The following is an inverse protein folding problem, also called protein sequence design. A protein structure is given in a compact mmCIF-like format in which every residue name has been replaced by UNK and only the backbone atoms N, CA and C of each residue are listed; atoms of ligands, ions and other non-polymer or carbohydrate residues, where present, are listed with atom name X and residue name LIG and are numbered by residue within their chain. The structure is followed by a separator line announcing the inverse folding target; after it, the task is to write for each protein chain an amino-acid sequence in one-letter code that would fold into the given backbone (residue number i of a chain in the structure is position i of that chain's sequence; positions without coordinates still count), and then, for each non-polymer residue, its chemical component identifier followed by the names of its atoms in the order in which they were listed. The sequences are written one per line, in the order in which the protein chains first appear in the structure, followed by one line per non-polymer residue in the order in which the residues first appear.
data_IF_200584230597
#
_entry.id   IF_200584230597
#
_cell.length_a   1.000
_cell.length_b   1.000
_cell.length_c   1.000
_cell.angle_alpha   90.00
_cell.angle_beta   90.00
_cell.angle_gamma   90.00
#
_symmetry.space_group_name_H-M   'P 1'
#
loop_
_entity.id
_entity.type
_entity.pdbx_description
1 polymer ?
#
# COMPACT_ATOMS: atom_id res chain seq x y z
N UNK A 1 2.16 -2.25 1.84
CA UNK A 1 0.79 -1.66 1.60
C UNK A 1 0.17 -2.32 0.81
N UNK A 2 -1.64 -1.93 0.69
CA UNK A 2 -2.21 -2.91 0.05
C UNK A 2 -3.18 -2.06 -0.40
N UNK A 3 -3.71 -2.23 -1.59
CA UNK A 3 -4.23 -0.99 -2.75
C UNK A 3 -5.59 -2.24 -3.26
N UNK A 4 -6.64 -1.85 -2.85
CA UNK A 4 -7.83 -2.39 -2.73
C UNK A 4 -8.83 -1.94 -4.12
N UNK A 5 -8.66 -2.48 -5.44
CA UNK A 5 -9.10 -1.71 -6.76
C UNK A 5 -10.46 -2.65 -7.00
N UNK A 6 -11.53 -1.94 -7.23
CA UNK A 6 -12.92 -2.42 -7.11
C UNK A 6 -13.54 -2.78 -5.61
N UNK A 7 -13.61 -2.01 -4.93
CA UNK A 7 -14.72 -2.62 -3.47
C UNK A 7 -15.77 -2.39 -3.77
N UNK A 8 -16.33 -3.20 -3.15
CA UNK A 8 -17.65 -3.57 -3.24
C UNK A 8 -17.81 -3.29 -1.54
N UNK A 9 -18.94 -2.52 -0.96
CA UNK A 9 -19.11 -1.90 0.13
C UNK A 9 -17.92 -2.56 1.40
N UNK A 10 -16.78 -2.32 1.70
CA UNK A 10 -16.05 -1.46 2.75
C UNK A 10 -16.72 -1.62 4.29
N UNK A 11 -17.43 -2.44 5.06
CA UNK A 11 -18.19 -1.86 6.19
C UNK A 11 -17.33 -2.01 7.73
N UNK A 12 -16.00 -1.92 7.24
CA UNK A 12 -15.27 -1.48 8.32
C UNK A 12 -14.17 -0.70 8.35
N UNK A 13 -14.18 -0.12 9.48
CA UNK A 13 -13.85 1.40 10.17
C UNK A 13 -14.33 2.84 9.43
N UNK A 14 -14.75 3.60 10.36
CA UNK A 14 -15.25 4.90 9.85
C UNK A 14 -16.84 4.80 8.84
N UNK A 15 -17.44 5.79 9.66
CA UNK A 15 -18.75 6.27 9.30
C UNK A 15 -18.72 7.04 7.74
N UNK A 16 -18.49 6.30 6.81
CA UNK A 16 -18.26 7.05 5.16
C UNK A 16 -19.54 6.04 4.33
N UNK A 17 -20.30 6.57 3.96
CA UNK A 17 -21.42 6.06 3.06
C UNK A 17 -20.57 6.03 1.43
N UNK A 18 -20.14 4.69 1.77
CA UNK A 18 -19.35 4.67 0.34
C UNK A 18 -20.58 4.40 -1.04
N UNK A 19 -21.36 3.70 -0.20
CA UNK A 19 -22.63 3.16 -1.54
C UNK A 19 -23.04 4.90 -2.11
N UNK A 20 -22.10 5.79 -1.81
CA UNK A 20 -22.87 7.16 -2.94
C UNK A 20 -21.61 7.39 -3.65
N UNK A 21 -20.43 6.64 -3.35
CA UNK A 21 -19.48 6.30 -4.90
C UNK A 21 -19.94 6.01 -6.20
N UNK A 22 -19.53 6.23 -6.89
CA UNK A 22 -19.43 5.91 -8.70
C UNK A 22 -18.80 4.76 -8.86
N UNK A 23 -19.26 3.34 -9.17
CA UNK A 23 -18.28 2.68 -9.58
C UNK A 23 -17.43 2.82 -10.94
N UNK A 24 -15.95 2.83 -11.25
CA UNK A 24 -15.08 1.75 -10.36
C UNK A 24 -14.61 2.80 -9.23
N UNK A 25 -14.57 1.82 -7.36
CA UNK A 25 -14.05 2.86 -6.71
C UNK A 25 -12.61 1.64 -6.29
N UNK A 26 -11.93 2.97 -5.74
CA UNK A 26 -10.40 2.24 -5.61
C UNK A 26 -10.54 2.69 -4.25
N UNK A 27 -9.26 2.03 -3.15
CA UNK A 27 -8.99 1.90 -2.06
C UNK A 27 -7.75 1.65 -1.49
N UNK A 28 -7.76 1.92 -0.51
CA UNK A 28 -6.12 1.60 0.16
C UNK A 28 -6.78 1.16 1.57
N UNK A 29 -5.31 0.39 2.00
CA UNK A 29 -5.79 -0.62 3.38
C UNK A 29 -4.55 -0.81 3.34
N UNK A 30 -3.87 -1.01 5.31
CA UNK A 30 -2.97 -1.22 5.63
C UNK A 30 -3.86 -2.53 6.01
N UNK A 31 -4.45 -3.48 6.31
CA UNK A 31 -5.03 -4.57 7.17
C UNK A 31 -4.76 -5.96 6.20
N UNK A 32 -4.44 -6.70 7.30
CA UNK A 32 -4.17 -8.05 6.58
C UNK A 32 -5.38 -8.87 5.64
N UNK A 33 -5.16 -9.32 4.99
CA UNK A 33 -6.45 -10.51 4.28
C UNK A 33 -7.32 -10.83 5.00
N UNK A 34 -6.83 -11.62 6.10
CA UNK A 34 -7.79 -12.53 7.11
C UNK A 34 -8.79 -11.41 7.58
N UNK A 35 -8.28 -10.00 7.80
CA UNK A 35 -9.68 -9.42 8.08
C UNK A 35 -10.11 -7.65 7.18
N UNK A 36 -10.18 -8.57 5.90
CA UNK A 36 -10.59 -8.03 4.88
C UNK A 36 -12.37 -8.49 4.73
N UNK A 37 -13.71 -7.42 4.91
CA UNK A 37 -14.43 -8.25 4.40
C UNK A 37 -14.47 -8.92 3.54
N UNK A 38 -15.62 -10.14 3.96
CA UNK A 38 -15.86 -11.08 2.93
C UNK A 38 -16.50 -10.62 1.51
N UNK A 39 -16.88 -9.20 1.40
CA UNK A 39 -17.11 -8.90 0.32
C UNK A 39 -16.20 -8.63 -0.86
N UNK A 40 -15.04 -8.65 -0.16
CA UNK A 40 -13.63 -8.69 -1.57
C UNK A 40 -13.14 -9.85 -1.65
N UNK A 41 -13.74 -10.68 -1.12
CA UNK A 41 -13.47 -12.34 -1.65
C UNK A 41 -14.41 -12.48 -2.88
N UNK A 42 -15.93 -12.41 -2.75
CA UNK A 42 -17.12 -12.35 -3.23
C UNK A 42 -17.49 -11.90 -4.81
N UNK A 43 -17.09 -10.47 -4.38
CA UNK A 43 -17.58 -9.76 -5.18
C UNK A 43 -16.80 -9.23 -6.88
N UNK A 44 -15.70 -10.00 -6.93
CA UNK A 44 -15.06 -9.95 -8.42
C UNK A 44 -14.00 -8.22 -7.69
N UNK A 45 -14.30 -8.01 -6.77
CA UNK A 45 -13.26 -6.73 -6.22
C UNK A 45 -11.62 -7.82 -6.59
N UNK A 46 -10.54 -6.40 -7.04
CA UNK A 46 -8.94 -6.46 -7.78
C UNK A 46 -8.34 -6.33 -6.44
N UNK A 47 -7.45 -7.29 -5.62
CA UNK A 47 -6.29 -6.84 -4.68
C UNK A 47 -5.05 -6.72 -5.38
N UNK A 48 -4.29 -5.75 -5.27
CA UNK A 48 -3.07 -5.75 -5.39
C UNK A 48 -2.69 -5.20 -4.35
N UNK A 49 -1.08 -6.69 -3.97
CA UNK A 49 -0.51 -6.29 -2.80
C UNK A 49 0.38 -6.04 -3.23
N UNK A 50 1.35 -4.58 -2.40
CA UNK A 50 2.49 -4.20 -2.46
C UNK A 50 3.44 -4.64 -1.70
N UNK A 51 4.49 -5.66 -1.42
CA UNK A 51 5.53 -6.00 -0.95
C UNK A 51 6.68 -5.14 -1.04
N UNK A 52 7.59 -4.86 0.54
CA UNK A 52 8.69 -4.27 -0.30
C UNK A 52 9.52 -4.55 1.06
N UNK A 53 11.00 -4.58 0.88
CA UNK A 53 12.09 -5.51 1.82
C UNK A 53 11.88 -5.35 3.40
N UNK A 54 12.02 -6.43 3.82
CA UNK A 54 11.70 -6.09 5.74
C UNK A 54 12.35 -5.08 6.21
N UNK A 55 13.79 -4.75 5.88
CA UNK A 55 14.64 -3.63 6.36
C UNK A 55 14.07 -2.10 5.93
N UNK A 56 13.90 -1.83 4.98
CA UNK A 56 13.32 -0.71 4.16
C UNK A 56 12.13 -0.12 4.58
N UNK A 57 11.20 -1.46 4.52
CA UNK A 57 10.17 -1.34 5.50
C UNK A 57 10.21 -1.05 6.78
N UNK A 58 10.64 -1.32 8.09
CA UNK A 58 11.18 -1.34 8.96
C UNK A 58 11.87 0.36 9.20
N UNK A 59 12.95 0.53 8.32
CA UNK A 59 13.09 1.66 8.26
C UNK A 59 12.49 3.29 8.05
N UNK A 60 11.46 3.51 6.82
CA UNK A 60 10.35 4.09 6.91
C UNK A 60 9.31 3.94 8.22
N UNK A 61 8.93 2.92 8.58
CA UNK A 61 8.20 2.95 9.63
C UNK A 61 8.57 3.59 10.96
N UNK A 62 9.85 3.46 11.37
CA UNK A 62 10.94 3.90 12.35
C UNK A 62 10.38 5.40 12.37
N UNK A 63 10.58 5.89 10.74
CA UNK A 63 10.72 7.47 10.43
C UNK A 63 9.40 7.87 10.12
N UNK A 64 8.27 7.26 10.00
CA UNK A 64 7.40 7.61 10.28
C UNK A 64 6.66 7.51 11.81
N UNK A 65 6.93 6.91 12.36
CA UNK A 65 6.51 6.65 14.20
C UNK A 65 7.38 8.06 14.62
N UNK A 66 8.51 8.53 14.44
CA UNK A 66 9.41 9.48 14.96
C UNK A 66 8.67 10.88 14.30
N UNK A 67 8.77 11.12 13.20
CA UNK A 67 8.37 12.12 12.09
C UNK A 67 6.82 12.18 12.60
N UNK A 68 5.86 11.71 12.79
CA UNK A 68 4.16 11.91 12.88
C UNK A 68 3.48 11.83 14.35
N UNK A 69 4.29 11.07 14.98
CA UNK A 69 4.01 10.31 16.21
C UNK A 69 4.86 11.27 17.79
N UNK A 70 6.10 11.81 17.22
CA UNK A 70 7.03 12.32 18.24
C UNK A 70 7.59 11.36 18.85
N UNK A 71 7.40 10.58 18.88
CA UNK A 71 8.21 9.22 19.19
C UNK A 71 9.45 9.16 19.78
N UNK A 72 10.14 9.18 20.77
CA UNK A 72 11.66 9.02 21.33
C UNK A 72 11.73 7.28 21.63
N UNK A 73 12.04 6.49 20.42
CA UNK A 73 12.29 4.98 20.33
C UNK A 73 13.82 5.27 19.61
N UNK A 74 14.17 4.55 20.70
CA UNK A 74 15.67 4.13 19.85
C UNK A 74 15.63 3.08 18.74
N UNK A 75 16.36 3.27 17.46
CA UNK A 75 16.19 1.91 16.50
C UNK A 75 15.81 0.87 16.76
N UNK A 76 17.04 0.33 17.95
CA UNK A 76 17.36 -0.80 18.38
C UNK A 76 15.80 -1.30 18.95
N UNK A 77 15.40 -0.72 19.73
CA UNK A 77 14.20 -0.65 20.46
C UNK A 77 12.98 -0.98 19.58
N UNK A 78 12.90 0.04 18.49
CA UNK A 78 11.83 -0.25 17.63
C UNK A 78 11.90 -1.77 16.42
N UNK A 79 13.42 -1.70 16.48
CA UNK A 79 13.76 -3.19 15.30
C UNK A 79 13.35 -4.42 16.19
N UNK A 80 13.40 -4.67 17.68
CA UNK A 80 13.57 -5.80 18.61
C UNK A 80 11.42 -5.62 18.15
N UNK A 81 10.94 -4.58 18.29
CA UNK A 81 9.80 -4.59 18.52
C UNK A 81 8.85 -4.92 16.85
N UNK A 82 9.68 -4.77 15.74
CA UNK A 82 9.52 -4.87 14.50
C UNK A 82 9.85 -6.59 14.26
N UNK A 83 10.79 -7.21 14.85
CA UNK A 83 11.27 -8.91 14.66
C UNK A 83 9.78 -9.52 15.82
N UNK A 84 9.53 -8.79 16.76
CA UNK A 84 8.18 -9.52 17.21
C UNK A 84 6.70 -9.54 17.05
N UNK A 85 6.69 -8.88 15.98
CA UNK A 85 6.01 -8.00 15.49
C UNK A 85 4.68 -7.25 16.16
N UNK A 86 4.84 -6.47 16.64
CA UNK A 86 5.05 -4.98 17.71
C UNK A 86 4.69 -3.95 16.97
N UNK A 87 4.37 -4.41 15.83
CA UNK A 87 4.00 -3.01 14.95
C UNK A 87 2.68 -3.08 14.31
N UNK A 88 2.17 -1.79 14.26
CA UNK A 88 0.87 -1.47 12.71
C UNK A 88 0.93 -2.33 11.74
N UNK A 89 -0.56 -2.86 11.97
CA UNK A 89 -0.59 -4.56 11.22
C UNK A 89 0.20 -5.20 10.80
N UNK A 90 1.36 -5.61 12.37
CA UNK A 90 1.98 -6.70 12.42
C UNK A 90 1.39 -7.48 12.42
N UNK A 91 1.78 -8.77 12.69
CA UNK A 91 3.12 -9.01 12.43
C UNK A 91 3.75 -9.06 10.70
N UNK A 92 5.02 -8.44 10.59
CA UNK A 92 5.48 -8.21 9.03
C UNK A 92 5.05 -9.47 7.91
N UNK A 93 5.69 -10.07 8.40
CA UNK A 93 6.11 -11.35 7.54
C UNK A 93 5.07 -12.37 7.19
N UNK A 94 3.95 -12.85 8.52
CA UNK A 94 2.70 -13.17 8.72
C UNK A 94 1.38 -12.77 7.89
N UNK A 95 1.84 -11.27 7.55
CA UNK A 95 0.95 -10.02 6.63
C UNK A 95 1.35 -10.12 5.34
N UNK A 96 2.82 -10.65 4.69
CA UNK A 96 3.07 -10.98 3.94
C UNK A 96 2.73 -11.94 3.54
N UNK A 97 2.83 -12.89 3.98
CA UNK A 97 2.77 -14.55 3.95
C UNK A 97 1.40 -14.54 3.16
N UNK A 98 0.52 -14.10 4.22
CA UNK A 98 -1.19 -14.44 3.70
C UNK A 98 -1.53 -13.71 2.25
N UNK A 99 -1.28 -12.60 1.77
CA UNK A 99 -0.90 -11.78 0.30
C UNK A 99 -0.36 -12.70 -0.34
N UNK A 100 1.32 -13.31 -0.40
CA UNK A 100 1.91 -14.41 -1.30
C UNK A 100 0.68 -15.91 -1.37
N UNK A 101 0.39 -16.14 -0.70
CA UNK A 101 -0.28 -16.91 -0.64
C UNK A 101 -1.49 -17.29 -1.15
N UNK A 102 -2.31 -16.29 -1.66
CA UNK A 102 -3.32 -15.88 -2.17
C UNK A 102 -3.01 -14.94 -3.51
N UNK A 103 -1.80 -15.32 -4.28
CA UNK A 103 -1.01 -14.99 -5.23
C UNK A 103 -1.98 -15.26 -6.49
N UNK A 104 -2.77 -16.18 -6.69
CA UNK A 104 -3.75 -16.39 -7.41
C UNK A 104 -4.98 -16.00 -7.71
N UNK A 105 -5.46 -14.86 -7.22
CA UNK A 105 -6.60 -13.93 -6.97
C UNK A 105 -5.98 -12.47 -6.32
N UNK A 106 -4.75 -12.17 -6.12
CA UNK A 106 -4.51 -10.86 -5.53
C UNK A 106 -3.00 -11.05 -6.66
N UNK A 107 -3.02 -9.46 -7.22
CA UNK A 107 -1.71 -8.67 -8.00
C UNK A 107 -0.51 -8.85 -6.81
N UNK A 108 -0.18 -9.58 -6.58
CA UNK A 108 1.11 -9.42 -6.02
C UNK A 108 2.28 -8.89 -6.44
N UNK A 109 2.59 -7.30 -6.27
CA UNK A 109 4.52 -6.85 -6.35
C UNK A 109 5.21 -6.59 -5.63
N UNK A 110 6.31 -5.99 -5.93
CA UNK A 110 7.57 -5.75 -5.07
C UNK A 110 7.36 -4.21 -5.18
N UNK A 111 7.69 -3.80 -4.40
CA UNK A 111 8.01 -2.22 -4.02
C UNK A 111 9.70 -2.10 -4.83
N UNK A 112 10.32 -2.74 -5.28
CA UNK A 112 11.82 -3.13 -6.01
C UNK A 112 11.34 -3.14 -7.88
N UNK A 113 10.28 -4.04 -7.65
CA UNK A 113 10.26 -4.41 -9.06
C UNK A 113 9.64 -3.00 -9.44
N UNK A 114 8.37 -2.07 -8.79
CA UNK A 114 7.60 -1.22 -9.31
C UNK A 114 8.85 0.41 -9.23
N UNK A 115 10.18 0.00 -8.99
CA UNK A 115 11.23 1.35 -8.88
C UNK A 115 12.17 0.81 -10.31
N UNK A 116 12.51 -0.69 -10.27
CA UNK A 116 13.12 -1.08 -11.07
C UNK A 116 12.72 -0.95 -12.73
N UNK A 117 11.56 -1.72 -13.00
CA UNK A 117 10.54 -1.87 -14.03
C UNK A 117 9.32 -1.20 -13.99
N UNK A 118 9.26 0.22 -14.01
CA UNK A 118 7.88 1.10 -13.45
C UNK A 118 6.46 0.57 -14.68
N UNK A 119 6.79 1.06 -16.30
CA UNK A 119 6.46 0.75 -17.34
C UNK A 119 6.04 -0.63 -17.35
N UNK A 120 6.74 -1.53 -17.19
CA UNK A 120 5.98 -3.08 -17.22
C UNK A 120 5.48 -3.23 -16.01
N UNK A 121 5.79 -2.86 -14.91
CA UNK A 121 4.59 -2.83 -13.61
C UNK A 121 2.97 -2.38 -13.75
N UNK A 122 3.31 -0.95 -14.55
CA UNK A 122 1.57 -0.34 -14.76
C UNK A 122 1.15 -0.99 -15.81
N UNK A 123 1.97 -1.38 -16.54
CA UNK A 123 1.21 -2.20 -18.00
C UNK A 123 0.50 -3.74 -16.79
N UNK A 124 1.38 -4.16 -16.48
CA UNK A 124 0.92 -5.44 -15.41
C UNK A 124 -0.43 -5.25 -14.83
N UNK A 125 -0.53 -4.18 -13.75
CA UNK A 125 -1.47 -3.69 -13.38
C UNK A 125 -2.78 -3.10 -13.80
N UNK A 126 -2.06 -2.38 -15.00
CA UNK A 126 -3.63 -1.75 -16.14
C UNK A 126 -4.11 -3.05 -16.28
N UNK A 127 -3.58 -3.99 -16.83
CA UNK A 127 -4.24 -5.44 -17.32
C UNK A 127 -4.92 -6.40 -16.40
N UNK A 128 -4.04 -6.38 -15.06
CA UNK A 128 -4.86 -7.10 -14.07
C UNK A 128 -6.00 -6.28 -13.76
N UNK A 129 -5.83 -5.03 -13.74
CA UNK A 129 -7.05 -4.11 -13.85
C UNK A 129 -8.61 -3.60 -14.76
N UNK A 130 -8.02 -4.68 -15.99
CA UNK A 130 -8.94 -4.33 -17.13
C UNK A 130 -9.30 -3.25 -17.45
N UNK A 131 -8.19 -2.40 -17.58
CA UNK A 131 -8.06 -0.70 -18.41
C UNK A 131 -6.86 -0.59 -19.26
N UNK A 132 -7.48 0.57 -19.89
CA UNK A 132 -6.47 0.59 -21.03
C UNK A 132 -5.77 2.06 -20.23
N UNK A 133 -4.36 2.25 -20.35
CA UNK A 133 -3.77 3.47 -19.85
C UNK A 133 -3.03 4.33 -20.54
N UNK A 134 -2.27 4.74 -20.29
CA UNK A 134 -0.87 5.57 -21.05
C UNK A 134 0.26 4.98 -20.27
N UNK A 135 0.97 4.34 -20.69
CA UNK A 135 1.93 3.81 -19.12
C UNK A 135 3.16 4.89 -19.51
N UNK A 136 3.48 4.99 -20.01
CA UNK A 136 4.91 6.33 -20.26
C UNK A 136 4.26 7.65 -19.27
N UNK A 137 2.82 8.28 -19.57
CA UNK A 137 2.21 9.15 -18.94
C UNK A 137 1.96 8.77 -16.89
N UNK A 138 1.43 7.56 -17.08
CA UNK A 138 1.21 7.06 -15.67
C UNK A 138 2.50 6.98 -14.76
N UNK A 139 3.60 6.61 -14.88
CA UNK A 139 4.79 6.19 -14.82
C UNK A 139 5.42 7.79 -14.46
N UNK A 140 5.41 8.76 -15.20
CA UNK A 140 5.80 9.89 -15.09
C UNK A 140 5.25 10.90 -14.25
N UNK A 141 3.70 10.63 -13.80
CA UNK A 141 3.17 11.39 -13.26
C UNK A 141 3.38 11.12 -12.00
N UNK A 142 3.40 9.34 -11.74
CA UNK A 142 3.19 9.33 -10.17
C UNK A 142 5.01 8.59 -10.22
N UNK A 143 6.11 9.71 -10.06
CA UNK A 143 7.31 9.10 -9.92
C UNK A 143 7.57 10.08 -8.53
N UNK A 144 8.68 9.66 -8.01
CA UNK A 144 8.89 10.01 -6.56
C UNK A 144 8.91 11.71 -6.90
N UNK A 145 10.16 12.08 -7.45
CA UNK A 145 10.23 14.00 -7.95
C UNK A 145 8.73 14.52 -8.29
N UNK A 146 7.48 13.70 -9.18
CA UNK A 146 6.71 14.69 -9.19
C UNK A 146 6.14 14.65 -7.97
N UNK A 147 5.19 13.56 -7.43
CA UNK A 147 4.60 13.25 -5.84
C UNK A 147 5.26 14.06 -4.90
N UNK A 148 6.63 14.44 -5.02
CA UNK A 148 7.50 15.12 -4.06
C UNK A 148 7.09 16.26 -3.99
N UNK A 149 7.54 16.80 -5.22
CA UNK A 149 6.61 18.39 -5.65
C UNK A 149 5.22 18.59 -5.22
N UNK A 150 4.69 17.83 -5.73
CA UNK A 150 3.24 18.17 -5.18
C UNK A 150 2.46 17.78 -4.20
N UNK A 151 3.43 17.23 -3.29
CA UNK A 151 3.13 17.29 -2.10
C UNK A 151 3.32 18.62 -1.32
N UNK A 152 4.84 19.59 -1.46
CA UNK A 152 5.25 20.49 -1.19
C UNK A 152 4.08 21.35 -1.66
N UNK A 153 3.51 21.43 -2.89
CA UNK A 153 2.68 22.42 -3.34
C UNK A 153 1.39 22.07 -2.41
N UNK A 154 1.03 21.21 -2.19
CA UNK A 154 0.24 21.19 -1.18
C UNK A 154 -0.01 21.62 0.35
N UNK A 155 0.90 21.73 0.54
CA UNK A 155 1.21 21.91 2.35
C UNK A 155 1.09 20.77 3.31
N UNK A 156 1.30 19.45 2.32
CA UNK A 156 1.71 18.58 3.05
C UNK A 156 3.00 18.64 3.53
N UNK A 157 3.54 18.50 4.63
CA UNK A 157 4.67 19.09 4.93
C UNK A 157 5.81 17.30 4.68
N UNK A 158 6.67 18.28 3.85
CA UNK A 158 7.78 17.62 3.28
C UNK A 158 8.85 16.65 4.35
N UNK A 159 8.37 15.56 4.21
CA UNK A 159 9.55 14.24 4.87
C UNK A 159 10.49 14.78 4.21
N UNK A 160 11.80 15.48 4.94
CA UNK A 160 13.20 15.75 4.05
C UNK A 160 13.51 14.23 4.85
N UNK A 161 14.36 13.46 3.58
CA UNK A 161 14.87 12.27 4.08
C UNK A 161 16.42 13.26 3.72
N UNK A 162 17.07 13.00 4.71
CA UNK A 162 18.44 12.89 5.38
C UNK A 162 19.34 11.94 5.46
#
# INVERSE_FOLDING_TARGET
MCLVAKACDLDLITTVQFDTLSSPRVFNTHLPLSLLPETVKTSGCRVIYIAHHPADTFVSLWHLHKNKFGTEISIQEAFDEFCNGLVPEGPYFEHVLEFWEARDRVLFVTYEDLKANPEENVRRIAEFLGCKTMVEKVVEECSFETLRNTSKERGEGSLEWD
#
